data_IF_648762181057
#
_entry.id   IF_648762181057
#
_cell.length_a   1.000
_cell.length_b   1.000
_cell.length_c   1.000
_cell.angle_alpha   90.00
_cell.angle_beta   90.00
_cell.angle_gamma   90.00
#
_symmetry.space_group_name_H-M   'P 1'
#
loop_
_entity.id
_entity.type
_entity.pdbx_description
1 polymer ?
#
# COMPACT_ATOMS: atom_id res chain seq x y z
N UNK A 1 25.41 -58.27 -36.45
CA UNK A 1 25.54 -56.74 -36.56
C UNK A 1 24.50 -55.95 -37.55
N UNK A 2 24.05 -56.56 -38.35
CA UNK A 2 23.76 -55.82 -39.53
C UNK A 2 22.14 -55.77 -39.06
N UNK A 3 21.56 -56.08 -37.94
CA UNK A 3 20.39 -55.15 -37.67
C UNK A 3 20.80 -54.02 -37.23
N UNK A 4 21.77 -53.81 -36.65
CA UNK A 4 22.00 -52.58 -35.80
C UNK A 4 22.03 -51.74 -37.13
N UNK A 5 22.97 -52.10 -37.76
CA UNK A 5 23.66 -51.19 -38.77
C UNK A 5 22.10 -50.83 -40.16
N UNK A 6 21.52 -51.31 -40.37
CA UNK A 6 19.65 -50.85 -40.82
C UNK A 6 19.05 -50.11 -40.22
N UNK A 7 18.80 -50.92 -38.80
CA UNK A 7 17.89 -50.11 -38.04
C UNK A 7 18.16 -49.04 -37.08
N UNK A 8 19.36 -48.79 -37.08
CA UNK A 8 19.83 -47.75 -36.18
C UNK A 8 20.13 -46.26 -36.37
N UNK A 9 19.67 -46.00 -37.60
CA UNK A 9 19.28 -44.49 -38.62
C UNK A 9 17.81 -44.02 -38.07
N UNK A 10 16.92 -45.34 -38.34
CA UNK A 10 16.00 -44.84 -38.25
C UNK A 10 15.15 -45.04 -37.08
N UNK A 11 15.75 -45.71 -35.89
CA UNK A 11 15.66 -45.38 -34.55
C UNK A 11 16.38 -44.33 -34.07
N UNK A 12 17.71 -43.77 -34.24
CA UNK A 12 17.77 -42.28 -34.36
C UNK A 12 17.00 -41.37 -34.78
N UNK A 13 16.43 -41.17 -35.61
CA UNK A 13 16.03 -40.05 -36.11
C UNK A 13 14.22 -40.94 -35.75
N UNK A 14 13.76 -41.01 -35.45
CA UNK A 14 12.55 -41.37 -34.49
C UNK A 14 12.77 -41.16 -32.76
N UNK A 15 13.69 -41.52 -32.98
CA UNK A 15 14.17 -41.18 -31.09
C UNK A 15 14.38 -39.37 -31.49
N UNK A 16 15.01 -38.93 -32.27
CA UNK A 16 15.21 -37.78 -32.43
C UNK A 16 14.12 -37.05 -32.45
N UNK A 17 13.06 -37.03 -33.59
CA UNK A 17 11.78 -36.33 -33.46
C UNK A 17 11.02 -36.75 -32.10
N UNK A 18 10.96 -37.88 -31.77
CA UNK A 18 10.22 -37.76 -30.21
C UNK A 18 10.54 -37.00 -29.24
N UNK A 19 11.81 -36.91 -28.90
CA UNK A 19 12.62 -36.13 -28.00
C UNK A 19 12.37 -34.72 -28.49
N UNK A 20 12.17 -34.14 -30.07
CA UNK A 20 11.92 -32.73 -30.11
C UNK A 20 10.65 -32.28 -29.81
N UNK A 21 9.54 -33.43 -30.11
CA UNK A 21 8.23 -33.17 -29.83
C UNK A 21 7.78 -33.20 -28.16
N UNK A 22 8.80 -34.10 -27.32
CA UNK A 22 8.64 -33.96 -25.98
C UNK A 22 8.75 -32.59 -25.30
N UNK A 23 10.08 -32.62 -26.17
CA UNK A 23 11.02 -30.66 -25.74
C UNK A 23 9.58 -29.79 -26.13
N UNK A 24 8.81 -29.81 -26.68
CA UNK A 24 7.88 -28.93 -27.04
C UNK A 24 6.55 -28.80 -26.57
N UNK A 25 6.17 -30.22 -25.86
CA UNK A 25 5.49 -30.24 -25.09
C UNK A 25 5.70 -30.20 -23.86
N UNK A 26 6.95 -29.94 -23.22
CA UNK A 26 6.96 -29.71 -21.95
C UNK A 26 7.66 -28.36 -21.75
N UNK A 27 7.43 -27.48 -22.87
CA UNK A 27 7.55 -26.00 -22.83
C UNK A 27 6.31 -25.56 -22.37
N UNK A 28 5.46 -25.97 -23.45
CA UNK A 28 3.68 -25.59 -23.60
C UNK A 28 3.23 -25.78 -22.19
N UNK A 29 3.73 -26.60 -21.71
CA UNK A 29 2.98 -27.42 -20.26
C UNK A 29 3.72 -26.37 -18.80
N UNK A 30 4.78 -25.99 -19.63
CA UNK A 30 5.76 -25.00 -18.15
C UNK A 30 4.86 -24.00 -18.24
N UNK A 31 4.59 -23.47 -19.44
CA UNK A 31 3.99 -21.85 -20.08
C UNK A 31 2.55 -22.12 -19.79
N UNK A 32 1.97 -23.38 -19.78
CA UNK A 32 0.61 -23.10 -19.05
C UNK A 32 0.59 -23.35 -17.36
N UNK A 33 1.37 -24.10 -17.18
CA UNK A 33 1.23 -23.97 -15.76
C UNK A 33 1.73 -22.70 -14.84
N UNK A 34 2.46 -22.07 -15.49
CA UNK A 34 3.19 -20.42 -15.44
C UNK A 34 1.68 -19.54 -15.18
N UNK A 35 1.10 -19.92 -16.62
CA UNK A 35 0.11 -18.82 -16.14
C UNK A 35 -1.56 -19.18 -15.73
N UNK A 36 -1.70 -20.35 -15.33
CA UNK A 36 -2.95 -20.92 -14.53
C UNK A 36 -2.60 -20.31 -12.87
N UNK A 37 -0.91 -21.04 -12.65
CA UNK A 37 -0.34 -20.03 -11.17
C UNK A 37 -0.64 -18.92 -11.21
N UNK A 38 -0.07 -18.02 -12.44
CA UNK A 38 -0.86 -16.02 -11.92
C UNK A 38 -2.63 -15.88 -12.14
N UNK A 39 -2.90 -16.97 -13.07
CA UNK A 39 -4.19 -16.26 -13.11
C UNK A 39 -4.92 -17.11 -12.03
N UNK A 40 -4.58 -17.95 -10.83
CA UNK A 40 -5.08 -18.56 -9.60
C UNK A 40 -4.64 -17.63 -8.51
N UNK A 41 -3.84 -17.09 -8.54
CA UNK A 41 -3.35 -16.22 -7.50
C UNK A 41 -3.74 -15.14 -6.51
N UNK A 42 -4.40 -15.53 -5.70
CA UNK A 42 -4.52 -14.10 -4.62
C UNK A 42 -3.93 -13.28 -4.07
N UNK A 43 -3.07 -12.25 -4.83
CA UNK A 43 -2.39 -11.01 -4.51
C UNK A 43 -2.46 -10.17 -3.81
N UNK A 44 -2.78 -10.51 -1.98
CA UNK A 44 -2.89 -9.23 -1.39
C UNK A 44 -1.97 -8.33 -1.38
N UNK A 45 -2.13 -7.21 -1.55
CA UNK A 45 -1.17 -6.30 -1.55
C UNK A 45 -1.26 -4.98 -0.19
N UNK A 46 -1.76 -6.17 0.80
CA UNK A 46 -2.13 -5.24 1.68
C UNK A 46 -1.86 -6.14 3.02
N UNK A 47 -0.61 -6.55 3.76
CA UNK A 47 -0.99 -7.20 5.16
C UNK A 47 -1.89 -6.25 6.59
N UNK A 48 -3.21 -6.36 6.22
CA UNK A 48 -4.41 -5.50 7.65
C UNK A 48 -4.00 -6.70 8.60
N UNK A 49 -2.85 -6.29 9.23
CA UNK A 49 -2.76 -6.74 10.72
C UNK A 49 -3.76 -6.09 11.62
N UNK A 50 -4.57 -5.21 11.50
CA UNK A 50 -5.73 -4.82 12.26
C UNK A 50 -6.66 -4.54 11.36
N UNK A 51 -8.38 -4.63 11.12
CA UNK A 51 -9.37 -3.56 10.82
C UNK A 51 -9.45 -1.94 11.04
N UNK A 52 -9.40 -1.47 10.27
CA UNK A 52 -9.45 0.29 10.55
C UNK A 52 -10.24 0.76 11.51
N UNK A 53 -10.12 1.24 12.59
CA UNK A 53 -10.77 1.43 13.75
C UNK A 53 -11.56 3.24 13.84
N UNK A 54 -12.65 2.84 13.71
CA UNK A 54 -13.60 4.43 13.82
C UNK A 54 -12.74 5.14 15.07
N UNK A 55 -12.03 6.64 15.10
CA UNK A 55 -12.00 6.93 16.43
C UNK A 55 -12.99 7.45 17.15
N UNK A 56 -12.82 6.85 18.34
CA UNK A 56 -13.43 7.07 19.51
C UNK A 56 -14.23 8.77 20.11
N UNK A 57 -13.39 9.16 19.18
CA UNK A 57 -13.52 10.78 20.27
C UNK A 57 -13.10 11.33 19.14
N UNK A 58 -14.01 12.78 18.73
CA UNK A 58 -13.62 13.25 17.54
C UNK A 58 -12.80 14.49 17.85
N UNK A 59 -11.62 14.66 16.38
CA UNK A 59 -10.46 15.01 16.90
C UNK A 59 -10.96 16.67 16.66
N UNK A 60 -11.59 17.34 16.49
CA UNK A 60 -12.14 18.73 16.86
C UNK A 60 -11.45 19.24 18.12
N UNK A 61 -11.31 20.69 18.16
CA UNK A 61 -11.05 21.02 19.66
C UNK A 61 -12.44 20.57 20.34
N UNK A 62 -11.87 20.77 21.45
CA UNK A 62 -12.88 20.81 22.84
C UNK A 62 -13.63 22.39 22.70
N UNK A 63 -15.08 22.24 22.60
CA UNK A 63 -15.74 23.42 22.51
C UNK A 63 -15.39 24.21 23.66
N UNK A 64 -15.51 23.83 24.92
CA UNK A 64 -15.52 24.33 26.09
C UNK A 64 -13.60 25.09 26.08
N UNK A 65 -13.20 23.97 25.80
CA UNK A 65 -11.60 24.74 25.53
C UNK A 65 -11.36 26.44 25.02
N UNK A 66 -11.88 25.86 23.78
CA UNK A 66 -12.04 27.33 23.00
C UNK A 66 -12.46 28.86 23.28
N UNK A 67 -13.19 28.52 24.31
CA UNK A 67 -14.57 29.13 25.11
C UNK A 67 -13.73 29.79 26.11
N UNK A 68 -13.01 28.72 27.02
CA UNK A 68 -12.05 28.91 27.76
C UNK A 68 -10.93 29.98 27.56
N UNK A 69 -10.17 29.44 26.66
CA UNK A 69 -9.25 30.00 26.32
C UNK A 69 -9.33 32.02 25.62
N UNK A 70 -10.59 31.99 24.55
CA UNK A 70 -10.96 33.06 24.36
C UNK A 70 -11.13 33.75 25.67
N UNK A 71 -12.50 33.54 26.40
CA UNK A 71 -12.70 34.51 27.77
C UNK A 71 -10.90 35.09 28.36
N UNK A 72 -10.11 34.24 28.82
CA UNK A 72 -8.72 34.40 29.21
C UNK A 72 -8.27 35.50 28.50
N UNK A 73 -7.86 35.39 26.74
CA UNK A 73 -7.48 36.06 26.12
C UNK A 73 -7.98 37.76 26.17
N UNK A 74 -9.61 37.81 26.51
CA UNK A 74 -10.26 39.05 26.23
C UNK A 74 -9.88 39.26 27.53
N UNK A 75 -10.09 39.09 28.33
CA UNK A 75 -9.93 39.73 30.30
C UNK A 75 -8.28 40.10 30.19
N UNK A 76 -7.60 39.46 29.55
CA UNK A 76 -6.19 40.06 29.73
C UNK A 76 -6.51 41.17 28.67
N UNK A 77 -6.65 40.79 27.67
CA UNK A 77 -6.54 42.33 26.57
C UNK A 77 -7.33 43.50 26.84
N UNK A 78 -8.61 43.19 27.58
CA UNK A 78 -9.25 44.08 28.70
C UNK A 78 -8.57 45.28 29.20
N UNK A 79 -7.76 44.18 30.03
CA UNK A 79 -6.84 44.93 31.50
C UNK A 79 -5.94 45.91 30.47
N UNK A 80 -5.42 45.69 29.96
CA UNK A 80 -3.95 46.26 28.72
C UNK A 80 -4.87 47.45 28.22
N UNK A 81 -6.02 47.32 27.85
CA UNK A 81 -6.30 48.21 27.14
C UNK A 81 -7.11 49.48 27.76
N UNK A 82 -7.35 49.39 29.38
CA UNK A 82 -7.47 50.24 30.42
C UNK A 82 -6.23 50.54 30.86
N UNK A 83 -5.51 50.09 31.10
CA UNK A 83 -4.06 50.60 31.72
C UNK A 83 -3.53 51.75 30.66
N UNK A 84 -3.42 51.13 29.66
CA UNK A 84 -3.06 52.09 28.56
C UNK A 84 -3.84 53.47 28.09
N UNK A 85 -5.33 53.72 28.16
CA UNK A 85 -6.41 54.06 28.65
C UNK A 85 -6.00 55.44 29.67
N UNK A 86 -5.66 54.86 30.75
CA UNK A 86 -5.28 55.75 31.64
C UNK A 86 -4.26 56.58 32.25
N UNK A 87 -3.22 55.47 31.61
CA UNK A 87 -1.66 56.59 31.17
C UNK A 87 -1.74 57.32 30.52
N UNK A 88 -2.20 57.25 29.14
CA UNK A 88 -2.59 58.57 28.31
C UNK A 88 -3.21 59.86 28.94
N UNK A 89 -4.72 59.13 29.55
CA UNK A 89 -5.15 60.17 30.30
C UNK A 89 -4.22 61.08 31.29
N UNK A 90 -3.54 60.18 32.29
CA UNK A 90 -2.65 60.74 33.01
C UNK A 90 -1.86 61.67 32.72
N UNK A 91 -0.95 61.43 31.10
CA UNK A 91 -0.16 62.42 30.98
C UNK A 91 -0.82 63.83 30.11
N UNK A 92 -1.95 63.87 29.83
CA UNK A 92 -2.37 65.01 29.32
C UNK A 92 -3.30 65.99 30.41
N UNK A 93 -2.87 65.66 31.80
CA UNK A 93 -3.28 66.29 32.92
C UNK A 93 -2.10 66.96 33.34
#
# INVERSE_FOLDING_TARGET
MENLKEKGIDYKSTDSLLTSARKEYIAYKGSFEVSLSEYTKDISYTQIISNPIVADKKAFPIRWVIITVTVMVTMILAIIVISLIESSKRKKA
#
